data_IF_464399339437
#
_entry.id   IF_464399339437
#
_cell.length_a   1.000
_cell.length_b   1.000
_cell.length_c   1.000
_cell.angle_alpha   90.00
_cell.angle_beta   90.00
_cell.angle_gamma   90.00
#
_symmetry.space_group_name_H-M   'P 1'
#
loop_
_entity.id
_entity.type
_entity.pdbx_description
1 polymer ?
#
# COMPACT_ATOMS: atom_id res chain seq x y z
N UNK A 1 -7.06 -3.19 31.51
CA UNK A 1 -7.22 -4.40 31.25
C UNK A 1 -6.68 -4.66 29.96
N UNK A 2 -5.68 -5.26 29.81
CA UNK A 2 -5.15 -5.42 28.24
C UNK A 2 -5.69 -6.42 27.42
N UNK A 3 -6.74 -6.30 26.95
CA UNK A 3 -7.16 -7.66 25.71
C UNK A 3 -6.28 -8.47 24.95
N UNK A 4 -5.59 -9.38 25.41
CA UNK A 4 -4.47 -10.12 24.24
C UNK A 4 -5.48 -10.48 22.97
N UNK A 5 -5.18 -10.00 22.07
CA UNK A 5 -5.39 -10.50 20.44
C UNK A 5 -5.30 -11.83 20.14
N UNK A 6 -6.31 -12.13 20.13
CA UNK A 6 -6.45 -13.81 19.67
C UNK A 6 -6.23 -13.60 18.38
N UNK A 7 -4.51 -14.27 18.39
CA UNK A 7 -3.94 -14.54 16.94
C UNK A 7 -4.42 -16.10 16.61
N UNK A 8 -5.08 -15.82 15.13
CA UNK A 8 -4.97 -17.48 14.37
C UNK A 8 -3.92 -18.53 13.94
N UNK A 9 -4.27 -19.58 14.16
CA UNK A 9 -3.16 -20.13 13.66
C UNK A 9 -3.32 -20.49 12.23
N UNK A 10 -2.18 -21.19 11.37
CA UNK A 10 -2.34 -20.92 9.90
C UNK A 10 -1.29 -22.25 9.84
N UNK A 11 -1.47 -23.42 9.25
CA UNK A 11 -0.84 -24.21 8.74
C UNK A 11 -0.74 -24.27 6.76
N UNK A 12 0.45 -23.70 6.45
CA UNK A 12 0.40 -24.29 4.90
C UNK A 12 1.76 -25.44 4.85
N UNK A 13 1.12 -26.01 3.37
CA UNK A 13 2.64 -27.39 3.22
C UNK A 13 3.32 -25.89 1.93
N UNK A 14 4.55 -26.47 2.48
CA UNK A 14 5.52 -25.68 1.45
C UNK A 14 6.61 -27.15 0.78
N UNK A 15 5.97 -27.12 -0.05
CA UNK A 15 6.82 -28.37 -1.38
C UNK A 15 7.75 -28.61 -1.01
N UNK A 16 8.66 -29.78 -0.63
CA UNK A 16 9.65 -30.66 -0.34
C UNK A 16 10.58 -30.08 -1.52
N UNK A 17 10.64 -30.25 -2.95
CA UNK A 17 11.97 -29.64 -3.51
C UNK A 17 12.61 -27.87 -3.36
N UNK A 18 11.10 -27.43 -2.72
CA UNK A 18 11.68 -26.32 -2.37
C UNK A 18 12.53 -26.04 -0.65
N UNK A 19 11.69 -26.70 -0.42
CA UNK A 19 12.33 -27.19 1.34
C UNK A 19 14.00 -27.23 1.18
N UNK A 20 14.13 -28.22 0.02
CA UNK A 20 15.85 -29.11 -0.17
C UNK A 20 16.80 -27.90 -0.70
N UNK A 21 16.33 -27.08 -1.71
CA UNK A 21 16.93 -26.38 -2.38
C UNK A 21 16.93 -25.22 -1.00
N UNK A 22 15.94 -24.09 -0.43
CA UNK A 22 16.57 -23.43 0.46
C UNK A 22 15.97 -23.51 2.15
N UNK A 23 16.72 -24.55 2.57
CA UNK A 23 17.15 -25.45 3.98
C UNK A 23 17.11 -24.05 5.18
N UNK A 24 17.42 -23.07 4.79
CA UNK A 24 17.77 -21.93 5.99
C UNK A 24 16.58 -20.84 5.67
N UNK A 25 15.83 -21.25 5.02
CA UNK A 25 14.61 -20.23 4.57
C UNK A 25 13.31 -20.29 6.33
N UNK A 26 13.23 -19.12 6.89
CA UNK A 26 12.64 -19.05 7.95
C UNK A 26 10.68 -18.99 7.09
N UNK A 27 9.98 -20.07 6.98
CA UNK A 27 8.91 -20.26 6.31
C UNK A 27 8.04 -19.34 6.86
N UNK A 28 7.76 -19.43 7.85
CA UNK A 28 6.81 -18.45 8.90
C UNK A 28 6.74 -17.32 8.55
N UNK A 29 8.15 -16.73 8.45
CA UNK A 29 8.29 -14.84 8.26
C UNK A 29 7.59 -14.86 7.03
N UNK A 30 8.28 -15.66 6.09
CA UNK A 30 7.53 -15.65 5.06
C UNK A 30 6.03 -16.10 5.03
N UNK A 31 5.42 -16.45 5.06
CA UNK A 31 3.57 -16.70 5.25
C UNK A 31 3.38 -15.40 6.12
N UNK A 32 4.23 -15.29 7.35
CA UNK A 32 3.60 -13.88 8.07
C UNK A 32 3.40 -12.47 7.29
N UNK A 33 4.45 -12.22 6.55
CA UNK A 33 5.02 -11.14 5.68
C UNK A 33 3.89 -10.96 4.09
N UNK A 34 3.76 -12.43 3.78
CA UNK A 34 3.08 -12.69 2.68
C UNK A 34 1.15 -12.08 3.23
N UNK A 35 0.76 -12.75 3.96
CA UNK A 35 -0.69 -12.24 4.97
C UNK A 35 -0.96 -11.17 4.62
N UNK A 36 0.29 -10.14 5.46
CA UNK A 36 -0.01 -9.17 5.84
C UNK A 36 0.03 -7.94 4.69
N UNK A 37 0.48 -8.33 3.32
CA UNK A 37 0.96 -7.90 2.25
C UNK A 37 -0.12 -7.91 1.93
N UNK A 38 -0.77 -9.06 1.56
CA UNK A 38 -1.99 -8.96 0.37
C UNK A 38 -3.36 -8.71 1.33
N UNK A 39 -3.42 -8.46 2.76
CA UNK A 39 -4.11 -8.13 3.55
C UNK A 39 -4.10 -6.51 3.47
N UNK A 40 -3.21 -5.84 3.40
CA UNK A 40 -2.72 -4.55 2.71
C UNK A 40 -3.18 -3.80 1.45
N UNK A 41 -3.10 -4.84 -0.04
CA UNK A 41 -3.78 -4.37 -0.65
C UNK A 41 -5.50 -4.79 -0.71
N UNK A 42 -6.18 -5.84 0.34
CA UNK A 42 -7.55 -5.69 0.16
C UNK A 42 -8.28 -4.40 0.90
N UNK A 43 -7.59 -4.17 1.77
CA UNK A 43 -7.83 -2.91 2.75
C UNK A 43 -7.86 -1.77 1.79
N UNK A 44 -6.43 -1.30 1.08
CA UNK A 44 -6.86 -0.40 0.36
C UNK A 44 -7.34 -0.48 -0.60
N UNK A 45 -7.76 -1.67 -1.31
CA UNK A 45 -8.94 -1.55 -2.60
C UNK A 45 -10.48 -1.15 -1.72
N UNK A 46 -10.56 -2.01 -0.73
CA UNK A 46 -11.74 -1.52 0.33
C UNK A 46 -11.64 -0.07 0.45
N UNK A 47 -10.88 0.64 1.06
CA UNK A 47 -10.78 2.10 1.21
C UNK A 47 -10.85 3.09 -0.34
N UNK A 48 -10.20 2.67 -1.13
CA UNK A 48 -10.82 3.50 -2.53
C UNK A 48 -12.00 2.79 -2.80
N UNK A 49 -12.74 1.96 -3.02
CA UNK A 49 -13.85 1.55 -3.34
C UNK A 49 -14.80 2.67 -2.09
N UNK A 50 -14.89 2.71 -0.67
CA UNK A 50 -15.43 3.14 0.24
C UNK A 50 -15.17 5.23 -0.23
N UNK A 51 -14.37 5.33 -0.75
CA UNK A 51 -14.02 6.99 -1.00
C UNK A 51 -14.64 7.10 -2.38
N UNK A 52 -14.89 6.38 -3.27
CA UNK A 52 -15.26 6.62 -4.63
C UNK A 52 -17.03 6.19 -4.48
N UNK A 53 -17.43 5.54 -3.08
CA UNK A 53 -19.17 4.90 -3.28
C UNK A 53 -19.88 5.97 -3.45
N UNK A 54 -19.79 7.11 -2.93
CA UNK A 54 -20.20 8.85 -2.78
C UNK A 54 -19.73 9.57 -4.58
N UNK A 55 -18.44 9.14 -5.07
CA UNK A 55 -18.15 10.48 -6.03
C UNK A 55 -18.68 10.15 -7.43
N UNK A 56 -19.55 11.37 -7.76
CA UNK A 56 -20.07 11.43 -8.38
C UNK A 56 -19.21 12.06 -10.00
N UNK A 57 -17.97 12.13 -9.36
CA UNK A 57 -17.06 12.80 -10.52
C UNK A 57 -16.74 11.40 -11.86
N UNK A 58 -17.30 12.02 -12.90
CA UNK A 58 -17.06 11.71 -13.93
C UNK A 58 -15.32 11.61 -14.54
N UNK A 59 -15.03 10.66 -15.49
CA UNK A 59 -13.45 10.91 -15.76
C UNK A 59 -12.80 12.01 -15.95
N UNK A 60 -13.85 12.62 -17.01
CA UNK A 60 -13.45 14.31 -17.69
C UNK A 60 -12.94 15.00 -16.09
N UNK A 61 -13.86 15.19 -15.45
CA UNK A 61 -13.55 15.76 -13.85
C UNK A 61 -12.37 15.27 -13.33
N UNK A 62 -12.17 13.55 -13.35
CA UNK A 62 -10.60 13.16 -12.79
C UNK A 62 -9.71 13.87 -13.67
N UNK A 63 -9.44 13.50 -14.42
CA UNK A 63 -8.72 14.55 -15.52
C UNK A 63 -8.18 15.93 -15.16
N UNK A 64 -9.19 16.58 -14.83
CA UNK A 64 -9.23 18.21 -14.43
C UNK A 64 -8.97 17.84 -13.56
N UNK A 65 -9.37 17.70 -12.45
CA UNK A 65 -8.61 17.79 -10.90
C UNK A 65 -6.98 17.35 -10.77
N UNK A 66 -6.76 16.24 -11.49
CA UNK A 66 -5.38 15.60 -11.72
C UNK A 66 -4.67 17.11 -12.35
N UNK A 67 -5.02 17.30 -13.30
CA UNK A 67 -4.34 18.45 -14.06
C UNK A 67 -3.81 19.81 -12.96
N UNK A 68 -4.96 20.21 -12.04
CA UNK A 68 -5.31 21.20 -11.73
C UNK A 68 -4.04 20.61 -10.11
N UNK A 69 -3.91 19.90 -9.68
CA UNK A 69 -3.23 19.31 -8.69
C UNK A 69 -1.70 19.15 -8.94
N UNK A 70 -1.55 18.89 -9.98
CA UNK A 70 -0.18 18.60 -10.54
C UNK A 70 0.61 20.24 -10.94
N UNK A 71 -0.08 20.95 -11.32
CA UNK A 71 0.00 22.28 -11.53
C UNK A 71 0.36 23.20 -10.27
N UNK A 72 -0.21 22.73 -8.51
CA UNK A 72 -0.11 23.23 -7.46
C UNK A 72 1.03 22.94 -6.93
N UNK A 73 1.08 21.26 -6.75
CA UNK A 73 2.43 20.82 -6.85
C UNK A 73 3.32 21.15 -7.30
N UNK A 74 3.40 21.72 -8.35
CA UNK A 74 4.65 22.42 -9.32
C UNK A 74 5.07 23.77 -8.77
N UNK A 75 3.74 24.63 -8.40
CA UNK A 75 3.79 25.99 -8.32
C UNK A 75 4.49 25.75 -7.01
N UNK A 76 4.55 24.85 -5.69
CA UNK A 76 5.04 24.33 -4.82
C UNK A 76 6.50 24.13 -4.34
N UNK A 77 6.86 23.48 -5.44
CA UNK A 77 8.24 23.16 -5.82
C UNK A 77 8.99 24.26 -6.28
N UNK A 78 8.41 25.22 -7.56
CA UNK A 78 9.49 26.15 -7.76
C UNK A 78 9.14 27.13 -7.13
N UNK A 79 8.28 27.79 -6.17
CA UNK A 79 8.36 28.21 -5.16
C UNK A 79 9.69 27.86 -3.65
N UNK A 80 9.54 26.94 -3.62
CA UNK A 80 10.47 25.94 -2.33
C UNK A 80 11.92 26.71 -2.95
N UNK A 81 11.79 26.30 -4.66
CA UNK A 81 13.35 26.51 -5.03
C UNK A 81 13.56 27.63 -5.15
N UNK A 82 12.64 28.53 -5.54
CA UNK A 82 13.00 30.03 -5.73
C UNK A 82 13.59 30.96 -4.31
N UNK A 83 12.93 30.28 -3.47
CA UNK A 83 13.24 30.53 -1.78
C UNK A 83 14.60 30.54 -1.60
N UNK A 84 15.41 29.21 -1.65
CA UNK A 84 16.89 28.30 -1.68
C UNK A 84 17.64 28.34 -3.05
N UNK A 85 18.32 29.69 -3.00
CA UNK A 85 18.91 30.08 -3.71
C UNK A 85 20.38 28.81 -3.39
N UNK A 86 20.77 28.08 -4.31
CA UNK A 86 22.03 27.56 -4.11
C UNK A 86 23.47 28.00 -3.84
N UNK A 87 23.68 27.67 -2.48
CA UNK A 87 24.80 28.11 -2.38
C UNK A 87 26.05 27.42 -3.02
#
# INVERSE_FOLDING_TARGET
MIEKFKMAEVVISVPDQIKYEFPHVGWSKIAERAIVEEFRKLASIKLFDELFKHSELTDRECIALGKDVNRAVRSRIERDLSISPVK
#
